data_IF_701685005358
#
_entry.id   IF_701685005358
#
_cell.length_a   1.000
_cell.length_b   1.000
_cell.length_c   1.000
_cell.angle_alpha   90.00
_cell.angle_beta   90.00
_cell.angle_gamma   90.00
#
_symmetry.space_group_name_H-M   'P 1'
#
loop_
_entity.id
_entity.type
_entity.pdbx_description
1 polymer ?
#
# COMPACT_ATOMS: atom_id res chain seq x y z
N UNK A 1 -12.99 -15.56 -5.67
CA UNK A 1 -12.46 -15.10 -6.58
C UNK A 1 -11.28 -16.37 -7.07
N UNK A 2 -10.69 -16.12 -7.86
CA UNK A 2 -9.61 -16.49 -8.27
C UNK A 2 -8.61 -16.42 -7.77
N UNK A 3 -7.67 -17.55 -7.08
CA UNK A 3 -6.08 -17.11 -6.34
C UNK A 3 -6.05 -16.35 -7.50
N UNK A 4 -5.37 -15.98 -8.70
CA UNK A 4 -4.35 -15.61 -9.51
C UNK A 4 -5.48 -14.00 -9.25
N UNK A 5 -6.28 -13.73 -9.15
CA UNK A 5 -6.82 -12.48 -8.99
C UNK A 5 -6.39 -11.83 -8.17
N UNK A 6 -6.46 -12.94 -7.08
CA UNK A 6 -6.80 -12.38 -5.55
C UNK A 6 -5.11 -11.54 -5.29
N UNK A 7 -3.73 -12.58 -5.47
CA UNK A 7 -2.57 -12.14 -5.59
C UNK A 7 -2.07 -11.05 -6.20
N UNK A 8 -2.63 -10.44 -7.47
CA UNK A 8 -2.93 -9.65 -8.44
C UNK A 8 -3.08 -8.74 -7.41
N UNK A 9 -4.40 -8.38 -7.27
CA UNK A 9 -4.91 -7.16 -6.23
C UNK A 9 -4.02 -7.17 -5.18
N UNK A 10 -3.90 -7.94 -4.32
CA UNK A 10 -3.20 -7.67 -2.72
C UNK A 10 -1.77 -7.81 -3.12
N UNK A 11 -1.21 -7.71 -4.11
CA UNK A 11 0.38 -7.38 -4.82
C UNK A 11 0.33 -6.16 -5.35
N UNK A 12 -0.91 -5.26 -5.33
CA UNK A 12 -0.84 -4.03 -6.18
C UNK A 12 -1.01 -3.21 -4.99
N UNK A 13 -2.06 -3.77 -4.14
CA UNK A 13 -1.74 -3.19 -3.11
C UNK A 13 -0.98 -2.55 -1.92
N UNK A 14 -0.26 -3.87 -1.83
CA UNK A 14 1.62 -3.63 -1.24
C UNK A 14 2.13 -2.57 -1.59
N UNK A 15 2.13 -2.79 -2.90
CA UNK A 15 3.38 -1.60 -3.82
C UNK A 15 2.60 -0.58 -3.99
N UNK A 16 1.17 -0.17 -4.09
CA UNK A 16 0.88 1.15 -3.84
C UNK A 16 0.64 1.70 -2.77
N UNK A 17 -0.02 0.85 -1.78
CA UNK A 17 0.37 1.48 0.36
C UNK A 17 1.92 1.51 0.68
N UNK A 18 3.20 0.78 -0.19
CA UNK A 18 4.24 0.90 0.17
C UNK A 18 4.60 2.31 -0.33
N UNK A 19 4.44 2.68 -1.88
CA UNK A 19 5.00 3.50 -2.22
C UNK A 19 4.07 4.69 -1.08
N UNK A 20 2.69 5.02 -1.12
CA UNK A 20 2.48 5.97 -0.45
C UNK A 20 2.85 6.29 1.12
N UNK A 21 3.29 5.34 1.91
CA UNK A 21 3.44 5.19 3.16
C UNK A 21 5.47 6.12 3.16
N UNK A 22 5.95 5.65 1.81
CA UNK A 22 7.43 5.71 1.91
C UNK A 22 7.47 7.29 1.38
N UNK A 23 6.36 7.96 0.67
CA UNK A 23 6.13 8.89 0.09
C UNK A 23 5.77 10.47 1.94
N UNK A 24 4.87 9.54 2.28
CA UNK A 24 4.43 10.44 3.64
C UNK A 24 5.21 10.75 4.64
N UNK A 25 6.36 8.95 4.79
CA UNK A 25 7.63 9.76 5.85
C UNK A 25 8.46 10.35 5.13
N UNK A 26 8.67 10.94 3.62
CA UNK A 26 9.92 12.02 3.02
C UNK A 26 10.60 10.45 2.33
N UNK A 27 10.75 9.92 2.46
CA UNK A 27 11.44 8.70 1.71
C UNK A 27 11.29 8.50 0.21
N UNK A 28 10.57 8.54 -0.10
CA UNK A 28 10.41 8.33 -1.67
C UNK A 28 9.91 9.84 -2.51
N UNK A 29 10.26 10.66 -3.73
CA UNK A 29 10.08 11.77 -4.26
C UNK A 29 8.14 11.49 -4.62
N UNK A 30 7.65 12.89 -4.29
CA UNK A 30 5.49 12.79 -4.36
C UNK A 30 5.86 14.61 -4.54
N UNK A 31 4.99 14.77 -4.77
CA UNK A 31 4.28 16.05 -4.98
C UNK A 31 3.02 16.42 -4.01
N UNK A 32 2.55 15.16 -4.16
CA UNK A 32 0.64 15.77 -3.36
C UNK A 32 0.91 15.05 -1.64
N UNK A 33 2.13 13.63 -2.06
CA UNK A 33 1.76 12.53 -0.68
C UNK A 33 3.14 13.02 0.28
N UNK A 34 4.05 14.01 -0.33
CA UNK A 34 5.15 13.87 0.69
C UNK A 34 5.11 14.44 1.85
N UNK A 35 5.58 14.09 2.77
CA UNK A 35 5.35 14.45 4.15
C UNK A 35 4.39 14.36 4.65
N UNK A 36 3.20 14.34 4.76
CA UNK A 36 2.42 14.02 4.93
C UNK A 36 1.61 13.26 5.52
N UNK A 37 1.73 13.23 6.88
CA UNK A 37 0.75 12.32 8.01
C UNK A 37 -0.01 11.27 7.73
N UNK A 38 -1.31 12.27 6.91
CA UNK A 38 -2.27 11.27 6.13
C UNK A 38 -1.95 10.20 4.75
N UNK A 39 -0.91 10.52 4.38
CA UNK A 39 -0.42 9.17 3.23
C UNK A 39 0.35 8.50 3.95
N UNK A 40 0.76 8.87 4.97
CA UNK A 40 1.90 7.70 5.64
C UNK A 40 0.61 6.74 6.31
N UNK A 41 -0.52 7.03 7.00
CA UNK A 41 -1.40 6.27 7.56
C UNK A 41 -2.36 5.87 6.50
N UNK A 42 -2.96 6.09 5.79
CA UNK A 42 -3.43 5.09 4.06
C UNK A 42 -2.17 4.16 4.06
N UNK A 43 -1.09 4.48 3.25
CA UNK A 43 -0.11 3.60 2.63
C UNK A 43 -0.18 2.23 4.10
N UNK A 44 0.10 2.46 5.44
CA UNK A 44 0.29 1.67 5.90
C UNK A 44 -0.93 0.68 5.88
N UNK A 45 -2.25 1.25 6.00
CA UNK A 45 -3.46 0.48 6.29
C UNK A 45 -3.73 0.01 4.48
N UNK A 46 -3.52 0.49 3.85
CA UNK A 46 -3.30 -0.36 2.19
C UNK A 46 -2.53 -1.78 1.98
N UNK A 47 -0.99 -1.64 2.39
CA UNK A 47 -0.37 -2.24 2.92
C UNK A 47 -0.56 -3.87 3.74
N UNK A 48 -1.07 -3.14 4.79
CA UNK A 48 -1.86 -4.17 5.88
C UNK A 48 -3.07 -4.95 5.35
N UNK A 49 -3.98 -4.05 4.68
CA UNK A 49 -4.85 -4.91 4.02
C UNK A 49 -4.78 -5.75 2.63
N UNK A 50 -3.72 -4.97 2.18
CA UNK A 50 -3.30 -6.09 0.92
C UNK A 50 -2.42 -7.45 1.42
N UNK A 51 -1.64 -7.31 2.49
CA UNK A 51 -1.04 -7.92 3.20
C UNK A 51 -2.34 -9.28 3.55
N UNK A 52 -3.39 -8.77 4.10
CA UNK A 52 -4.31 -9.95 4.32
C UNK A 52 -4.96 -10.44 3.19
N UNK A 53 -5.14 -9.76 2.45
CA UNK A 53 -5.60 -10.63 0.67
C UNK A 53 -4.58 -11.72 0.88
N UNK A 54 -3.51 -11.06 0.05
CA UNK A 54 -2.28 -12.15 -0.24
C UNK A 54 -2.58 -13.40 0.81
N UNK A 55 -2.65 -13.18 2.25
CA UNK A 55 -2.63 -14.25 3.29
C UNK A 55 -4.47 -14.93 3.53
N UNK A 56 -5.59 -14.93 2.92
CA UNK A 56 -6.32 -14.93 3.33
C UNK A 56 -6.54 -16.58 2.43
N UNK A 57 -6.56 -17.20 3.02
CA UNK A 57 -7.02 -18.87 2.33
C UNK A 57 -8.39 -19.21 1.67
#
# INVERSE_FOLDING_TARGET
>A
MNVWIKNIVGGIMVLLGGVWFLQGINVLPGTFMRGSTLWTVIGALVVLAGLGVLTSF
#
